data_IF_712134256841
#
_entry.id   IF_712134256841
#
_cell.length_a   1.000
_cell.length_b   1.000
_cell.length_c   1.000
_cell.angle_alpha   90.00
_cell.angle_beta   90.00
_cell.angle_gamma   90.00
#
_symmetry.space_group_name_H-M   'P 1'
#
loop_
_entity.id
_entity.type
_entity.pdbx_description
1 polymer ?
#
# COMPACT_ATOMS: atom_id res chain seq x y z
N UNK A 1 -22.20 -7.16 -2.76
CA UNK A 1 -20.74 -6.64 -3.99
C UNK A 1 -19.27 -7.07 -3.08
N UNK A 2 -18.74 -7.87 -4.02
CA UNK A 2 -17.34 -8.23 -4.10
C UNK A 2 -16.20 -7.55 -3.37
N UNK A 3 -15.41 -8.12 -2.50
CA UNK A 3 -14.55 -7.51 -1.39
C UNK A 3 -13.49 -7.50 -2.77
N UNK A 4 -13.03 -6.70 -2.77
CA UNK A 4 -11.89 -6.46 -3.62
C UNK A 4 -10.47 -5.24 -2.82
N UNK A 5 -9.54 -6.57 -2.97
CA UNK A 5 -8.33 -5.86 -2.41
C UNK A 5 -7.43 -5.63 -2.99
N UNK A 6 -6.64 -3.99 -3.25
CA UNK A 6 -5.46 -3.90 -3.37
C UNK A 6 -4.23 -4.14 -2.74
N UNK A 7 -3.02 -5.08 -3.28
CA UNK A 7 -1.97 -4.98 -2.87
C UNK A 7 -1.02 -3.77 -3.09
N UNK A 8 0.09 -3.28 -2.13
CA UNK A 8 0.88 -1.83 -2.18
C UNK A 8 2.13 -3.07 -1.73
N UNK A 9 2.78 -2.38 -3.35
CA UNK A 9 3.97 -3.08 -3.15
C UNK A 9 5.46 -2.61 -2.06
N UNK A 10 6.43 -2.62 -1.75
CA UNK A 10 7.22 -2.08 -0.84
C UNK A 10 7.46 -0.75 -1.40
N UNK A 11 7.32 0.56 -1.01
CA UNK A 11 7.68 1.29 -1.58
C UNK A 11 8.98 2.26 -1.31
N UNK A 12 9.55 2.84 -1.73
CA UNK A 12 10.67 3.94 -1.63
C UNK A 12 10.52 4.73 -1.05
N UNK A 13 11.47 5.06 0.29
CA UNK A 13 12.01 6.45 0.66
C UNK A 13 12.79 7.60 -0.23
N UNK A 14 11.64 8.47 -0.69
CA UNK A 14 12.25 9.51 -1.11
C UNK A 14 12.69 10.88 -0.02
N UNK A 15 13.87 11.81 -0.48
CA UNK A 15 14.04 13.04 -0.06
C UNK A 15 14.23 13.68 -0.62
N UNK A 16 13.64 15.27 -0.75
CA UNK A 16 13.41 16.53 -1.27
C UNK A 16 14.75 17.20 -0.64
N UNK A 17 15.33 16.85 -0.06
CA UNK A 17 16.00 18.12 1.08
C UNK A 17 14.82 18.84 2.02
N UNK A 18 13.77 19.23 1.49
CA UNK A 18 12.50 19.81 2.77
C UNK A 18 11.94 18.85 2.96
N UNK A 19 11.46 17.80 2.70
CA UNK A 19 10.61 16.62 2.73
C UNK A 19 10.96 15.24 2.84
N UNK A 20 10.64 14.29 3.74
CA UNK A 20 10.83 12.75 3.31
C UNK A 20 9.27 12.37 2.83
N UNK A 21 8.95 11.72 1.87
CA UNK A 21 7.92 11.11 1.37
C UNK A 21 8.25 9.62 0.77
N UNK A 22 7.19 8.95 0.81
CA UNK A 22 7.19 7.26 0.08
C UNK A 22 6.25 7.02 -1.48
N UNK A 23 7.21 6.85 -2.13
CA UNK A 23 6.70 6.92 -2.78
C UNK A 23 7.30 6.14 -4.22
N UNK A 24 6.67 5.58 -5.69
CA UNK A 24 7.15 4.59 -6.25
C UNK A 24 7.58 5.46 -7.76
N UNK A 25 8.94 4.77 -8.15
CA UNK A 25 9.91 5.41 -9.14
C UNK A 25 9.44 4.16 -10.17
N UNK A 26 9.55 5.18 -11.25
CA UNK A 26 9.14 4.05 -12.83
C UNK A 26 8.25 3.59 -13.63
N UNK A 27 7.71 2.77 -12.44
CA UNK A 27 7.00 2.04 -12.60
C UNK A 27 6.16 1.09 -11.62
N UNK A 28 5.01 1.02 -11.27
CA UNK A 28 4.38 0.48 -9.85
C UNK A 28 3.29 -0.67 -10.97
N UNK A 29 3.27 -1.54 -10.11
CA UNK A 29 2.12 -2.77 -10.59
C UNK A 29 1.30 -3.06 -9.15
N UNK A 30 0.17 -2.64 -9.37
CA UNK A 30 -1.12 -2.84 -8.00
C UNK A 30 -1.47 -4.37 -8.24
N UNK A 31 -1.42 -5.42 -7.53
CA UNK A 31 -2.52 -6.98 -7.58
C UNK A 31 -3.47 -6.64 -6.92
N UNK A 32 -4.63 -7.32 -7.70
CA UNK A 32 -5.76 -6.71 -6.79
C UNK A 32 -6.06 -8.23 -6.71
N UNK A 33 -6.94 -8.45 -5.85
CA UNK A 33 -7.40 -9.67 -5.54
C UNK A 33 -9.21 -9.00 -5.27
N UNK A 34 -10.23 -10.47 -6.17
CA UNK A 34 -10.87 -10.38 -6.04
C UNK A 34 -12.15 -11.29 -6.21
N UNK A 35 -12.81 -11.47 -5.62
CA UNK A 35 -13.81 -12.40 -5.71
C UNK A 35 -15.21 -12.17 -6.59
N UNK A 36 -15.89 -13.77 -7.48
CA UNK A 36 -17.00 -12.88 -8.08
C UNK A 36 -17.63 -14.25 -7.72
N UNK A 37 -18.47 -13.55 -7.36
CA UNK A 37 -19.86 -14.26 -6.38
C UNK A 37 -20.73 -15.36 -7.57
N UNK A 38 -21.29 -14.66 -9.09
CA UNK A 38 -22.06 -15.72 -9.97
C UNK A 38 -21.72 -15.36 -11.66
N UNK A 39 -20.37 -15.94 -12.35
CA UNK A 39 -20.55 -15.38 -13.42
C UNK A 39 -19.62 -17.02 -14.11
N UNK A 40 -20.32 -16.95 -15.73
CA UNK A 40 -19.97 -17.33 -16.25
C UNK A 40 -17.99 -17.77 -16.56
N UNK A 41 -17.51 -17.64 -15.68
CA UNK A 41 -15.93 -17.32 -15.66
C UNK A 41 -15.71 -15.66 -16.63
N UNK A 42 -16.46 -14.94 -16.86
CA UNK A 42 -15.67 -13.72 -17.50
C UNK A 42 -16.26 -12.52 -16.54
N UNK A 43 -15.35 -11.48 -16.14
CA UNK A 43 -15.38 -10.07 -15.66
C UNK A 43 -15.12 -9.52 -16.37
N UNK A 44 -15.70 -7.85 -15.88
CA UNK A 44 -14.76 -6.69 -16.34
C UNK A 44 -14.67 -6.05 -15.32
N UNK A 45 -13.08 -5.73 -14.78
CA UNK A 45 -12.68 -4.74 -14.20
C UNK A 45 -12.95 -3.36 -14.11
N UNK A 46 -13.43 -2.55 -13.82
CA UNK A 46 -13.41 -1.21 -13.94
C UNK A 46 -12.74 -0.07 -12.84
N UNK A 47 -11.84 0.56 -12.86
CA UNK A 47 -11.21 1.39 -11.72
C UNK A 47 -11.13 3.15 -12.03
N UNK A 48 -11.76 3.26 -11.17
CA UNK A 48 -11.40 4.68 -11.33
C UNK A 48 -10.01 5.54 -10.22
N UNK A 49 -8.67 5.76 -10.75
CA UNK A 49 -7.56 6.13 -9.83
C UNK A 49 -7.16 7.68 -9.98
N UNK A 50 -6.94 8.18 -8.64
CA UNK A 50 -6.62 9.44 -8.31
C UNK A 50 -5.31 9.14 -8.03
N UNK A 51 -3.90 9.61 -8.36
CA UNK A 51 -2.95 9.68 -8.03
C UNK A 51 -2.19 10.87 -8.27
N UNK A 52 -1.21 11.11 -7.61
CA UNK A 52 0.39 12.29 -7.35
C UNK A 52 1.30 11.69 -8.41
N UNK A 53 1.84 12.62 -9.68
CA UNK A 53 3.04 12.26 -10.41
C UNK A 53 3.73 13.40 -9.95
N UNK A 54 5.00 12.67 -9.10
CA UNK A 54 5.92 14.22 -8.77
C UNK A 54 7.27 13.95 -9.39
N UNK A 55 7.86 15.30 -10.02
CA UNK A 55 8.88 15.48 -10.43
C UNK A 55 9.74 16.27 -9.33
N UNK A 56 9.31 17.91 -9.77
CA UNK A 56 9.78 18.70 -8.68
C UNK A 56 8.98 19.51 -8.11
N UNK A 57 7.32 18.95 -8.57
CA UNK A 57 6.35 19.43 -7.84
C UNK A 57 5.37 18.05 -7.95
N UNK A 58 4.86 17.97 -7.09
CA UNK A 58 3.30 16.91 -7.38
C UNK A 58 2.23 17.21 -7.88
N UNK A 59 1.69 16.76 -9.00
CA UNK A 59 0.79 17.06 -9.81
C UNK A 59 -0.56 15.77 -9.71
N UNK A 60 -1.69 16.41 -9.36
CA UNK A 60 -2.56 15.24 -9.52
C UNK A 60 -3.04 14.67 -10.81
N UNK A 61 -3.20 13.32 -10.75
CA UNK A 61 -3.59 13.13 -12.03
C UNK A 61 -4.64 12.06 -11.71
N UNK A 62 -5.84 12.00 -13.05
CA UNK A 62 -6.87 10.77 -12.79
C UNK A 62 -6.38 9.95 -13.89
N UNK A 63 -7.37 8.51 -13.59
CA UNK A 63 -7.26 7.39 -15.39
C UNK A 63 -8.22 6.75 -15.02
N UNK A 64 -9.47 6.65 -15.90
CA UNK A 64 -10.32 5.92 -15.66
C UNK A 64 -9.94 4.48 -16.55
N UNK A 65 -10.02 3.06 -15.72
CA UNK A 65 -9.39 1.72 -16.84
C UNK A 65 -10.82 1.34 -16.54
N UNK A 66 -10.47 0.48 -17.65
CA UNK A 66 -11.11 -1.02 -17.68
C UNK A 66 -10.38 -2.03 -18.46
N UNK A 67 -10.93 -3.13 -17.83
CA UNK A 67 -10.00 -4.31 -18.17
C UNK A 67 -11.02 -6.00 -18.18
N UNK A 68 -11.34 -6.27 -19.94
CA UNK A 68 -11.99 -7.14 -19.63
C UNK A 68 -11.41 -8.87 -19.34
N UNK A 69 -11.67 -9.61 -18.40
CA UNK A 69 -10.88 -11.01 -17.95
C UNK A 69 -12.22 -11.96 -18.73
N UNK A 70 -11.52 -12.65 -19.53
CA UNK A 70 -12.57 -13.94 -19.83
C UNK A 70 -12.38 -15.32 -18.90
N UNK A 71 -13.52 -16.31 -19.07
CA UNK A 71 -13.47 -17.22 -18.53
C UNK A 71 -11.90 -18.38 -18.72
N UNK A 72 -11.07 -18.30 -19.73
CA UNK A 72 -9.78 -18.99 -19.62
C UNK A 72 -8.71 -18.14 -20.07
N UNK A 73 -7.97 -17.36 -19.33
CA UNK A 73 -7.06 -16.89 -19.78
C UNK A 73 -6.07 -17.05 -19.38
N UNK A 74 -5.27 -18.29 -18.48
CA UNK A 74 -4.39 -18.54 -17.57
C UNK A 74 -3.25 -19.34 -18.47
N UNK A 75 -2.63 -17.58 -19.14
CA UNK A 75 -1.01 -18.03 -19.80
C UNK A 75 -0.35 -17.92 -18.69
N UNK A 76 0.78 -18.73 -19.29
CA UNK A 76 2.52 -18.45 -18.65
C UNK A 76 2.67 -17.07 -18.27
N UNK A 77 2.72 -16.25 -19.14
CA UNK A 77 2.87 -14.51 -19.13
C UNK A 77 1.87 -13.90 -17.85
N UNK A 78 0.99 -14.16 -17.69
CA UNK A 78 -0.02 -13.82 -17.16
C UNK A 78 0.48 -14.29 -15.27
N UNK A 79 0.88 -15.74 -15.73
CA UNK A 79 1.11 -16.26 -14.57
C UNK A 79 1.96 -15.63 -14.04
N UNK A 80 2.94 -15.10 -14.74
CA UNK A 80 4.36 -14.61 -14.00
C UNK A 80 4.63 -13.86 -13.62
N UNK A 81 3.40 -12.88 -14.31
CA UNK A 81 3.27 -10.86 -13.77
C UNK A 81 3.00 -11.14 -12.84
N UNK A 82 1.73 -11.97 -12.70
CA UNK A 82 0.64 -11.67 -11.47
C UNK A 82 1.35 -12.30 -10.56
N UNK A 83 2.33 -13.59 -9.99
CA UNK A 83 3.08 -14.24 -9.19
C UNK A 83 3.97 -13.11 -8.80
N UNK A 84 4.98 -12.81 -9.96
CA UNK A 84 5.79 -11.47 -9.49
C UNK A 84 5.62 -10.02 -8.96
N UNK A 85 4.16 -9.67 -9.38
CA UNK A 85 3.90 -8.67 -8.57
C UNK A 85 3.12 -8.56 -7.05
N UNK A 86 2.75 -10.23 -6.65
CA UNK A 86 2.35 -10.32 -5.21
C UNK A 86 3.74 -10.47 -4.86
N UNK A 87 4.34 -11.32 -5.42
CA UNK A 87 6.40 -10.95 -4.32
C UNK A 87 6.50 -9.47 -3.79
N UNK A 88 6.11 -8.64 -4.56
CA UNK A 88 6.65 -7.55 -4.43
C UNK A 88 5.94 -6.65 -3.24
N UNK A 89 5.03 -7.33 -2.86
CA UNK A 89 3.97 -6.83 -1.48
C UNK A 89 4.75 -7.40 -0.06
N UNK A 90 4.74 -6.53 0.88
CA UNK A 90 5.29 -7.04 2.35
C UNK A 90 4.56 -8.21 2.61
N UNK A 91 5.09 -9.03 3.50
CA UNK A 91 4.42 -10.57 3.77
C UNK A 91 4.40 -10.00 5.23
N UNK A 92 3.39 -10.58 5.94
CA UNK A 92 3.43 -10.73 7.41
C UNK A 92 4.37 -11.62 7.86
N UNK A 93 5.16 -11.16 8.73
CA UNK A 93 6.60 -11.34 9.56
C UNK A 93 5.95 -12.98 10.14
N UNK A 94 7.19 -13.75 9.86
CA UNK A 94 7.57 -15.16 10.95
C UNK A 94 7.85 -14.56 12.10
N UNK A 95 8.42 -15.99 13.01
CA UNK A 95 9.14 -16.18 13.92
C UNK A 95 10.84 -15.83 14.73
N UNK A 96 11.20 -15.96 12.67
CA UNK A 96 12.25 -15.86 12.47
C UNK A 96 12.71 -14.54 12.19
N UNK A 97 14.08 -13.45 12.41
CA UNK A 97 14.47 -12.25 12.43
C UNK A 97 14.63 -12.52 10.62
N UNK A 98 14.22 -11.24 9.81
CA UNK A 98 14.29 -9.97 10.76
C UNK A 98 12.92 -9.42 10.93
N UNK A 99 12.54 -8.91 12.08
CA UNK A 99 11.28 -9.36 12.75
C UNK A 99 10.62 -8.02 13.70
N UNK A 100 9.77 -7.03 13.83
CA UNK A 100 9.03 -6.44 15.27
C UNK A 100 9.24 -7.29 15.88
N UNK A 101 10.07 -7.40 17.28
CA UNK A 101 10.07 -7.82 18.24
C UNK A 101 9.07 -6.95 19.61
N UNK A 102 9.03 -5.65 19.35
CA UNK A 102 8.18 -4.64 19.91
C UNK A 102 7.90 -3.57 19.65
N UNK A 103 6.62 -2.92 19.61
CA UNK A 103 6.11 -1.29 19.43
C UNK A 103 5.49 -0.72 20.56
N UNK A 104 6.52 0.10 21.02
CA UNK A 104 6.23 0.39 22.53
C UNK A 104 5.43 2.43 22.07
N UNK A 105 4.49 2.44 22.50
CA UNK A 105 4.12 4.15 22.10
C UNK A 105 5.22 4.92 23.43
N UNK A 106 5.30 6.23 22.96
CA UNK A 106 6.38 6.82 23.67
C UNK A 106 5.11 8.31 24.92
N UNK A 107 5.49 8.52 25.66
CA UNK A 107 4.96 9.68 26.19
C UNK A 107 3.74 10.99 25.25
N UNK A 108 3.01 11.27 24.91
CA UNK A 108 2.54 12.26 24.65
C UNK A 108 3.21 13.89 25.15
N UNK A 109 3.87 14.37 24.15
CA UNK A 109 4.73 15.75 24.07
C UNK A 109 3.47 16.79 24.72
N UNK A 110 3.82 18.21 24.64
CA UNK A 110 2.92 18.97 24.67
C UNK A 110 2.39 19.41 23.39
N UNK A 111 2.61 19.08 22.71
CA UNK A 111 1.74 19.53 21.42
C UNK A 111 0.88 18.10 21.26
N UNK A 112 0.91 17.14 21.67
CA UNK A 112 0.01 16.21 21.61
C UNK A 112 0.23 15.14 21.22
N UNK A 113 1.43 15.08 20.15
CA UNK A 113 2.02 13.99 19.45
C UNK A 113 2.47 12.90 20.22
N UNK A 114 2.34 11.68 19.96
CA UNK A 114 3.14 10.28 20.50
C UNK A 114 4.15 9.87 19.14
N UNK A 115 5.32 10.20 19.82
CA UNK A 115 6.38 8.87 19.27
C UNK A 115 5.80 7.57 19.17
N UNK A 116 6.72 6.07 18.69
CA UNK A 116 6.85 5.21 18.57
C UNK A 116 7.97 4.29 18.65
N UNK A 117 8.75 3.84 19.62
CA UNK A 117 9.60 2.98 19.82
C UNK A 117 9.30 1.60 19.13
N UNK A 118 10.28 1.36 17.92
CA UNK A 118 9.92 0.23 17.52
C UNK A 118 11.27 -0.70 17.50
N UNK A 119 11.17 -2.11 18.56
CA UNK A 119 12.43 -3.20 18.45
C UNK A 119 12.35 -3.58 17.34
N UNK A 120 13.46 -3.86 16.95
CA UNK A 120 13.69 -5.28 15.54
C UNK A 120 14.86 -6.07 15.87
N UNK A 121 14.11 -7.25 15.93
CA UNK A 121 15.43 -8.80 16.11
C UNK A 121 16.14 -8.61 14.64
N UNK A 122 17.32 -8.90 14.31
CA UNK A 122 18.03 -8.48 12.99
C UNK A 122 18.67 -9.75 13.44
N UNK A 123 18.66 -10.68 11.73
CA UNK A 123 19.84 -12.32 12.31
C UNK A 123 21.02 -12.04 11.77
N UNK A 124 21.77 -11.11 12.74
CA UNK A 124 23.40 -10.83 12.07
C UNK A 124 23.55 -9.23 12.11
N UNK A 125 24.71 -8.86 11.81
CA UNK A 125 25.13 -7.24 12.20
C UNK A 125 25.32 -7.27 10.24
N UNK A 126 24.55 -5.72 10.40
CA UNK A 126 25.00 -4.71 8.95
C UNK A 126 23.73 -5.20 8.11
N UNK A 127 22.35 -5.24 8.80
CA UNK A 127 20.94 -5.30 7.92
C UNK A 127 20.74 -3.40 7.54
N UNK A 128 20.49 -3.20 6.12
CA UNK A 128 19.98 -1.65 6.16
C UNK A 128 18.36 -2.64 5.99
N UNK A 129 17.91 -1.40 7.12
CA UNK A 129 16.65 -1.60 7.33
C UNK A 129 15.29 -0.76 7.16
N UNK A 130 14.91 -0.26 6.37
CA UNK A 130 13.88 0.65 6.21
C UNK A 130 12.14 -0.06 6.49
N UNK A 131 11.95 1.48 7.36
CA UNK A 131 10.38 0.86 8.19
C UNK A 131 9.52 1.93 7.50
N UNK A 132 8.16 1.44 6.52
CA UNK A 132 7.28 2.68 6.39
C UNK A 132 6.08 1.77 6.75
N UNK A 133 5.23 2.84 7.42
CA UNK A 133 3.92 2.58 7.95
C UNK A 133 2.94 3.05 6.66
N UNK A 134 1.53 2.33 6.93
CA UNK A 134 0.48 2.50 5.95
C UNK A 134 -0.85 3.11 7.10
N UNK A 135 -0.81 4.31 7.32
CA UNK A 135 -1.89 5.25 8.10
C UNK A 135 -3.15 4.93 7.25
N UNK A 136 -3.72 4.67 8.26
CA UNK A 136 -5.04 4.63 8.34
C UNK A 136 -6.09 6.03 9.27
N UNK A 137 -6.00 6.81 8.32
CA UNK A 137 -6.92 7.96 9.56
C UNK A 137 -8.66 7.35 9.48
N UNK A 138 -8.74 7.18 10.39
CA UNK A 138 -10.25 6.84 10.89
C UNK A 138 -10.80 8.66 11.14
N UNK A 139 -11.42 8.74 9.84
CA UNK A 139 -12.14 10.25 9.84
C UNK A 139 -13.01 9.98 11.02
N UNK A 140 -12.67 11.10 12.10
CA UNK A 140 -13.81 11.23 12.85
C UNK A 140 -14.91 11.96 11.95
N UNK A 141 -16.26 11.28 12.34
CA UNK A 141 -17.02 12.70 11.47
C UNK A 141 -17.44 13.37 12.30
N UNK A 142 -16.70 14.71 12.10
CA UNK A 142 -17.44 15.66 12.86
C UNK A 142 -18.99 16.44 12.17
N UNK A 143 -19.30 16.41 13.59
CA UNK A 143 -20.91 16.29 13.07
C UNK A 143 -20.58 18.19 12.02
N UNK A 144 -21.67 18.49 11.64
CA UNK A 144 -21.26 19.53 11.34
C UNK A 144 -22.83 20.52 12.42
N UNK A 145 -22.27 21.91 12.58
CA UNK A 145 -22.78 22.84 13.80
C UNK A 145 -23.68 22.57 12.61
N UNK A 146 -25.41 22.72 13.41
CA UNK A 146 -26.42 23.11 12.89
C UNK A 146 -26.75 24.42 13.33
N UNK A 147 -27.30 25.07 11.83
CA UNK A 147 -27.42 26.65 11.43
C UNK A 147 -29.11 26.68 12.40
N UNK A 148 -28.64 27.31 12.91
CA UNK A 148 -30.33 28.30 13.71
C UNK A 148 -30.48 28.78 12.78
#
# INVERSE_FOLDING_TARGET
>A
MSDARLGFPAPLRYDDGTSTSIVYQNRVILPVDFTLDQTDGSATLSAYVLFGVCSDICVPAEASLSLSVPPQQDTLQHRMAITSARLAIPRPQGDQPPRISRVVAGPTDDAGERGLTIEVALAGGNLAVDLSRKARRVLQRGAAPDRA
#
